data_IF_415030709189
#
_entry.id   IF_415030709189
#
_cell.length_a   1.000
_cell.length_b   1.000
_cell.length_c   1.000
_cell.angle_alpha   90.00
_cell.angle_beta   90.00
_cell.angle_gamma   90.00
#
_symmetry.space_group_name_H-M   'P 1'
#
loop_
_entity.id
_entity.type
_entity.pdbx_description
1 polymer ?
#
# COMPACT_ATOMS: atom_id res chain seq x y z
N UNK A 1 -0.27 3.61 22.37
CA UNK A 1 0.35 2.49 21.45
C UNK A 1 -1.16 2.09 20.55
N UNK A 2 -1.18 1.48 19.56
CA UNK A 2 -2.33 1.73 18.53
C UNK A 2 -3.15 0.30 18.81
N UNK A 3 -4.61 0.72 19.22
CA UNK A 3 -5.01 -0.83 19.75
C UNK A 3 -4.89 -2.04 18.56
N UNK A 4 -5.44 -1.43 17.70
CA UNK A 4 -5.33 -2.72 16.35
C UNK A 4 -3.95 -3.45 16.13
N UNK A 5 -3.04 -2.56 16.78
CA UNK A 5 -1.63 -3.17 16.06
C UNK A 5 -0.84 -3.99 17.21
N UNK A 6 -1.59 -3.58 18.63
CA UNK A 6 -1.27 -4.40 19.63
C UNK A 6 -1.73 -5.59 20.35
N UNK A 7 -2.55 -6.35 18.61
CA UNK A 7 -3.71 -7.18 19.09
C UNK A 7 -3.10 -8.30 17.93
N UNK A 8 -2.15 -7.83 16.57
CA UNK A 8 -1.75 -8.67 15.62
C UNK A 8 -0.84 -9.57 16.39
N UNK A 9 -0.75 -10.72 15.66
CA UNK A 9 0.14 -11.31 16.32
C UNK A 9 0.73 -12.43 14.96
N UNK A 10 0.27 -12.54 14.11
CA UNK A 10 0.53 -13.62 12.66
C UNK A 10 0.69 -12.04 11.55
N UNK A 11 2.41 -12.00 11.33
CA UNK A 11 2.98 -11.27 10.34
C UNK A 11 2.97 -12.14 9.22
N UNK A 12 2.14 -11.54 7.54
CA UNK A 12 1.88 -12.68 6.42
C UNK A 12 2.99 -12.78 5.67
N UNK A 13 3.31 -11.03 5.65
CA UNK A 13 4.40 -10.61 4.01
C UNK A 13 5.05 -8.95 4.97
N UNK A 14 5.79 -8.68 4.75
CA UNK A 14 6.69 -7.30 4.36
C UNK A 14 7.58 -7.45 3.57
N UNK A 15 7.82 -5.67 3.30
CA UNK A 15 8.51 -5.58 2.09
C UNK A 15 8.57 -4.15 1.87
N UNK A 16 9.47 -3.53 1.12
CA UNK A 16 9.29 -2.28 0.45
C UNK A 16 8.86 -1.98 -1.17
N UNK A 17 7.67 -1.35 -0.82
CA UNK A 17 7.29 -0.60 -1.53
C UNK A 17 7.28 0.86 -2.46
N UNK A 18 7.09 1.32 -3.45
CA UNK A 18 6.56 2.73 -3.92
C UNK A 18 5.34 3.13 -3.79
N UNK A 19 4.84 4.55 -4.00
CA UNK A 19 3.76 5.01 -4.03
C UNK A 19 3.50 5.74 -5.35
N UNK A 20 2.52 6.05 -5.91
CA UNK A 20 2.71 7.02 -7.03
C UNK A 20 3.47 8.10 -7.02
N UNK A 21 3.77 8.42 -6.03
CA UNK A 21 5.05 9.57 -5.62
C UNK A 21 6.28 9.50 -6.26
N UNK A 22 6.52 7.73 -6.60
CA UNK A 22 8.01 7.43 -6.19
C UNK A 22 8.51 7.52 -4.60
N UNK A 23 7.61 7.68 -3.78
CA UNK A 23 8.13 7.50 -1.86
C UNK A 23 8.08 6.12 -1.80
N UNK A 24 9.62 5.78 -1.19
CA UNK A 24 9.64 3.99 -0.93
C UNK A 24 8.76 4.64 0.64
N UNK A 25 8.05 3.17 0.57
CA UNK A 25 7.26 2.61 2.39
C UNK A 25 7.56 1.45 2.42
N UNK A 26 7.91 1.32 3.14
CA UNK A 26 8.12 -0.12 4.27
C UNK A 26 6.40 -0.64 4.58
N UNK A 27 6.04 -1.63 4.00
CA UNK A 27 4.71 -2.27 4.31
C UNK A 27 4.66 -3.64 5.24
N UNK A 28 3.59 -3.82 5.87
CA UNK A 28 3.47 -4.96 6.61
C UNK A 28 2.21 -5.55 6.55
N UNK A 29 1.94 -6.16 6.20
CA UNK A 29 0.56 -7.05 6.04
C UNK A 29 0.60 -8.54 7.25
N UNK A 30 -0.38 -7.99 8.08
CA UNK A 30 -0.84 -8.68 9.04
C UNK A 30 -1.90 -9.70 8.51
N UNK A 31 -2.57 -10.53 9.17
CA UNK A 31 -3.86 -11.49 9.37
C UNK A 31 -4.93 -10.55 9.21
N UNK A 32 -5.10 -9.51 10.30
CA UNK A 32 -6.27 -8.15 10.48
C UNK A 32 -5.89 -7.14 9.76
N UNK A 33 -5.00 -6.75 9.54
CA UNK A 33 -4.88 -5.30 9.26
C UNK A 33 -3.24 -5.16 8.11
N UNK A 34 -3.72 -4.07 7.55
CA UNK A 34 -2.16 -3.67 6.34
C UNK A 34 -2.51 -2.41 6.95
N UNK A 35 -0.40 -2.16 6.93
CA UNK A 35 -0.10 -1.07 7.73
C UNK A 35 0.88 -0.47 6.22
N UNK A 36 1.10 1.25 6.28
CA UNK A 36 2.06 1.38 5.31
C UNK A 36 2.64 2.45 6.61
N UNK A 37 4.08 2.35 6.14
CA UNK A 37 5.26 2.93 6.96
C UNK A 37 6.26 3.83 6.43
N UNK A 38 6.77 4.40 6.85
CA UNK A 38 8.34 5.49 6.20
C UNK A 38 9.41 5.09 7.31
N UNK A 39 10.41 4.40 6.58
CA UNK A 39 11.41 4.18 8.05
C UNK A 39 11.85 5.59 8.25
N UNK A 40 12.33 5.91 9.63
CA UNK A 40 12.53 7.10 10.61
C UNK A 40 13.77 6.72 11.23
N UNK A 41 14.39 7.33 11.51
CA UNK A 41 15.40 7.05 12.14
C UNK A 41 15.50 8.34 13.63
N UNK A 42 15.37 7.56 14.96
CA UNK A 42 15.52 8.52 15.88
C UNK A 42 16.57 7.72 17.22
N UNK A 43 17.39 8.53 17.58
CA UNK A 43 18.86 8.50 18.30
C UNK A 43 19.30 7.46 17.94
N UNK A 44 19.47 7.22 16.95
CA UNK A 44 20.48 5.84 16.04
C UNK A 44 19.64 4.80 15.75
N UNK A 45 18.31 4.48 16.23
CA UNK A 45 17.60 3.68 16.02
C UNK A 45 16.58 3.90 15.32
N UNK A 46 16.83 2.77 14.22
CA UNK A 46 15.85 3.08 13.03
C UNK A 46 14.51 2.23 13.72
N UNK A 47 13.01 2.86 13.22
CA UNK A 47 11.89 2.72 13.50
C UNK A 47 10.48 3.25 12.57
N UNK A 48 9.21 2.13 12.60
CA UNK A 48 8.75 2.18 11.26
C UNK A 48 7.93 3.35 11.59
N UNK A 49 7.62 4.73 11.15
CA UNK A 49 6.52 5.61 11.19
C UNK A 49 5.41 5.36 10.12
N UNK A 50 4.11 5.07 10.46
CA UNK A 50 2.86 5.21 10.16
C UNK A 50 2.51 6.42 9.41
N UNK A 51 2.67 5.87 7.79
CA UNK A 51 2.13 7.64 7.19
C UNK A 51 0.69 7.34 7.04
N UNK A 52 -0.44 6.34 7.49
CA UNK A 52 -1.71 6.22 7.10
C UNK A 52 -2.51 5.21 8.39
N UNK A 53 -3.60 5.27 8.49
CA UNK A 53 -4.48 4.74 9.32
C UNK A 53 -4.27 3.30 8.60
N UNK A 54 -4.65 2.02 9.70
CA UNK A 54 -4.27 0.66 9.41
C UNK A 54 -5.79 0.64 8.47
N UNK A 55 -5.15 -0.30 7.75
CA UNK A 55 -7.02 -0.65 6.56
C UNK A 55 -6.86 -1.72 7.10
N UNK A 56 -8.09 -2.46 7.71
CA UNK A 56 -8.52 -3.67 7.93
C UNK A 56 -8.90 -4.47 6.73
N UNK A 57 -8.53 -5.93 7.08
CA UNK A 57 -8.38 -6.70 5.66
C UNK A 57 -9.78 -6.89 5.40
N UNK A 58 -10.85 -6.61 6.10
CA UNK A 58 -12.09 -7.11 5.97
C UNK A 58 -12.62 -5.83 5.28
N UNK A 59 -11.99 -4.55 5.06
CA UNK A 59 -12.91 -3.72 4.38
C UNK A 59 -11.87 -3.37 2.92
N UNK A 60 -10.05 -4.22 3.17
CA UNK A 60 -9.56 -4.01 2.01
C UNK A 60 -9.89 -4.48 0.31
N UNK A 61 -9.78 -3.40 -0.50
CA UNK A 61 -9.75 -4.01 -1.86
C UNK A 61 -8.57 -3.99 -2.26
N UNK A 62 -8.12 -5.03 -3.70
CA UNK A 62 -6.79 -5.30 -4.19
C UNK A 62 -7.50 -5.56 -5.39
N UNK A 63 -6.95 -4.58 -6.13
CA UNK A 63 -7.25 -4.21 -7.93
C UNK A 63 -5.29 -4.63 -8.41
N UNK A 64 -5.47 -5.71 -9.16
CA UNK A 64 -4.05 -5.82 -10.07
C UNK A 64 -4.17 -4.95 -11.14
N UNK A 65 -3.17 -4.27 -11.37
CA UNK A 65 -2.57 -3.14 -12.55
C UNK A 65 -1.84 -3.65 -13.52
N UNK A 66 -2.33 -3.74 -15.15
CA UNK A 66 -2.04 -4.05 -15.92
C UNK A 66 -0.78 -3.68 -16.88
N UNK A 67 0.52 -4.05 -17.08
CA UNK A 67 1.68 -3.44 -17.50
C UNK A 67 0.75 -2.75 -18.43
N UNK A 68 2.26 -1.36 -18.73
CA UNK A 68 1.45 -0.55 -20.22
C UNK A 68 0.52 0.68 -19.66
N UNK A 69 -0.18 -0.03 -18.83
CA UNK A 69 -1.28 1.05 -18.52
C UNK A 69 -1.06 2.21 -18.39
N UNK A 70 -2.17 3.46 -18.74
CA UNK A 70 -1.53 4.66 -18.75
C UNK A 70 -2.67 4.78 -17.46
N UNK A 71 -2.22 5.18 -16.24
CA UNK A 71 -3.06 5.61 -15.33
C UNK A 71 -2.97 7.39 -15.07
N UNK A 72 -4.06 7.77 -14.92
CA UNK A 72 -4.25 9.15 -14.20
C UNK A 72 -3.02 9.85 -13.21
N UNK A 73 -3.45 8.51 -12.40
CA UNK A 73 -2.54 9.29 -11.02
C UNK A 73 -0.73 8.93 -10.92
N UNK A 74 -0.51 8.57 -12.16
CA UNK A 74 0.61 8.44 -12.45
C UNK A 74 1.28 9.73 -13.13
N UNK A 75 0.49 10.68 -13.59
CA UNK A 75 0.22 11.65 -14.92
C UNK A 75 0.50 12.94 -14.15
N UNK A 76 0.43 13.42 -12.76
CA UNK A 76 0.14 14.25 -12.01
C UNK A 76 1.06 14.84 -10.98
N UNK A 77 2.31 15.15 -11.17
CA UNK A 77 3.39 15.41 -10.97
C UNK A 77 3.39 17.00 -11.25
N UNK A 78 3.37 18.30 -10.08
CA UNK A 78 3.75 19.67 -10.75
C UNK A 78 4.74 20.57 -11.28
N UNK A 79 5.50 19.54 -11.71
CA UNK A 79 6.60 20.48 -12.84
C UNK A 79 6.72 19.95 -14.14
N UNK A 80 6.07 18.82 -14.62
CA UNK A 80 5.96 18.37 -15.80
C UNK A 80 5.04 19.19 -16.92
N UNK A 81 6.20 20.72 -17.15
CA UNK A 81 6.01 21.32 -18.18
C UNK A 81 6.75 21.08 -19.48
N UNK A 82 7.28 19.81 -19.41
CA UNK A 82 8.07 19.13 -20.35
C UNK A 82 7.71 17.76 -20.87
N UNK A 83 6.61 17.82 -22.18
CA UNK A 83 6.70 17.20 -23.52
C UNK A 83 7.12 15.05 -23.19
N UNK A 84 7.13 14.70 -21.74
CA UNK A 84 7.04 13.44 -21.65
C UNK A 84 5.46 12.97 -21.20
N UNK A 85 4.60 12.36 -21.76
CA UNK A 85 3.45 11.67 -21.35
C UNK A 85 3.18 11.02 -20.17
N UNK A 86 2.74 10.51 -19.55
CA UNK A 86 2.31 9.88 -18.32
C UNK A 86 3.25 8.10 -18.34
N UNK A 87 4.32 8.51 -17.95
CA UNK A 87 5.09 6.85 -17.39
C UNK A 87 4.09 5.95 -17.53
N UNK A 88 3.69 4.55 -18.23
CA UNK A 88 2.68 3.21 -17.77
C UNK A 88 3.37 2.79 -16.87
N UNK A 89 2.46 2.46 -16.33
CA UNK A 89 2.40 1.50 -14.86
C UNK A 89 2.74 0.15 -15.48
N UNK A 90 4.24 -0.59 -14.07
CA UNK A 90 4.79 -1.24 -14.31
C UNK A 90 5.31 -2.03 -12.72
N UNK A 91 4.85 -3.50 -12.97
CA UNK A 91 4.46 -4.04 -11.30
C UNK A 91 3.67 -3.35 -10.41
N UNK A 92 2.82 -2.77 -10.69
CA UNK A 92 1.98 -1.94 -10.42
C UNK A 92 0.59 -2.75 -9.21
N UNK A 93 -0.01 -2.59 -8.49
CA UNK A 93 -1.25 -2.89 -7.56
C UNK A 93 -1.75 -1.80 -6.92
N UNK A 94 -3.20 -1.75 -7.04
CA UNK A 94 -3.80 -1.21 -5.84
C UNK A 94 -4.74 -1.31 -5.18
N UNK A 95 -4.22 -0.65 -3.54
CA UNK A 95 -4.95 -1.17 -2.25
C UNK A 95 -6.05 0.26 -2.16
N UNK A 96 -7.47 -0.21 -1.34
CA UNK A 96 -8.37 0.41 -1.11
C UNK A 96 -9.14 0.06 0.30
N UNK A 97 -9.77 0.62 0.71
CA UNK A 97 -10.34 0.75 1.97
C UNK A 97 -11.47 1.12 1.61
N UNK A 98 -12.60 0.59 1.86
CA UNK A 98 -14.10 0.90 1.27
C UNK A 98 -14.35 1.81 2.85
N UNK A 99 -15.31 3.28 3.04
CA UNK A 99 -15.33 3.38 4.24
C UNK A 99 -16.50 2.96 4.69
N UNK A 100 -15.94 2.39 6.11
CA UNK A 100 -16.84 1.59 7.16
C UNK A 100 -17.59 2.80 8.04
N UNK A 101 -19.06 2.28 8.33
CA UNK A 101 -19.58 3.58 8.55
C UNK A 101 -19.32 3.94 9.84
N UNK A 102 -18.43 3.15 10.71
CA UNK A 102 -18.07 3.14 12.01
C UNK A 102 -17.07 4.17 12.48
N UNK A 103 -15.83 4.87 11.19
CA UNK A 103 -15.15 5.35 11.01
C UNK A 103 -15.78 7.30 11.20
N UNK A 104 -15.49 8.23 11.81
CA UNK A 104 -15.53 9.53 11.66
C UNK A 104 -15.21 10.08 10.44
N UNK A 105 -14.33 9.49 10.09
CA UNK A 105 -14.07 10.31 8.74
C UNK A 105 -14.41 9.27 7.61
N UNK A 106 -15.59 9.65 7.09
CA UNK A 106 -16.33 9.13 5.46
C UNK A 106 -14.91 9.30 4.27
N UNK A 107 -13.55 8.66 4.57
CA UNK A 107 -12.91 8.56 3.64
C UNK A 107 -12.37 7.13 3.34
N UNK A 108 -12.81 7.08 1.65
CA UNK A 108 -11.95 6.02 0.90
C UNK A 108 -10.75 6.28 0.78
N UNK A 109 -9.90 5.51 1.50
CA UNK A 109 -7.97 5.73 1.17
C UNK A 109 -7.98 4.80 0.15
N UNK A 110 -7.55 5.11 -0.96
CA UNK A 110 -7.06 4.12 -1.93
C UNK A 110 -5.21 4.93 -2.07
N UNK A 111 -4.28 3.66 -2.60
CA UNK A 111 -3.03 4.09 -2.57
C UNK A 111 -2.38 2.76 -3.34
N UNK A 112 -1.90 3.86 -4.83
CA UNK A 112 -1.25 2.58 -5.72
C UNK A 112 0.06 2.49 -5.36
N UNK A 113 0.30 1.08 -5.38
CA UNK A 113 1.84 0.86 -5.28
C UNK A 113 2.20 0.21 -6.10
N UNK A 114 4.24 0.25 -6.49
CA UNK A 114 4.71 -0.52 -6.71
C UNK A 114 5.78 -1.18 -6.29
N UNK A 115 5.71 -2.83 -6.80
CA UNK A 115 6.48 -3.61 -6.29
C UNK A 115 7.75 -3.49 -7.12
N UNK A 116 8.98 -4.35 -6.68
CA UNK A 116 10.48 -4.32 -6.97
C UNK A 116 10.25 -4.29 -8.62
N UNK A 117 9.56 -5.58 -8.30
CA UNK A 117 10.03 -6.50 -9.99
C UNK A 117 8.33 -7.39 -10.26
N UNK A 118 8.35 -8.20 -11.15
CA UNK A 118 6.69 -8.92 -11.84
C UNK A 118 6.82 -10.15 -10.21
N UNK A 119 8.14 -10.67 -9.82
CA UNK A 119 7.73 -11.49 -8.96
C UNK A 119 7.50 -10.73 -7.70
N UNK A 120 7.86 -9.60 -6.87
CA UNK A 120 7.80 -9.33 -5.51
C UNK A 120 6.10 -8.78 -6.17
N UNK A 121 5.60 -8.42 -7.37
CA UNK A 121 4.01 -8.03 -7.33
C UNK A 121 3.73 -9.53 -6.87
N UNK A 122 3.65 -10.44 -7.76
CA UNK A 122 3.28 -11.52 -7.68
C UNK A 122 3.10 -12.07 -6.14
N UNK A 123 3.87 -11.94 -4.84
CA UNK A 123 3.98 -12.36 -3.75
C UNK A 123 3.14 -11.78 -3.21
N UNK A 124 2.97 -10.39 -3.15
CA UNK A 124 2.13 -9.49 -2.75
C UNK A 124 0.78 -10.04 -2.97
N UNK A 125 0.33 -10.06 -4.48
CA UNK A 125 -0.98 -10.32 -4.63
C UNK A 125 -1.43 -11.55 -4.22
N UNK A 126 -0.35 -12.33 -3.98
CA UNK A 126 -0.49 -14.01 -3.53
C UNK A 126 -0.68 -13.80 -1.71
N UNK A 127 0.12 -13.25 -1.38
CA UNK A 127 -0.10 -12.76 0.23
C UNK A 127 -1.29 -11.82 0.44
N UNK A 128 -1.89 -11.07 -0.35
CA UNK A 128 -3.24 -10.64 -0.05
C UNK A 128 -4.48 -11.44 -0.14
N UNK A 129 -4.76 -12.29 -1.30
CA UNK A 129 -5.11 -13.46 -1.70
C UNK A 129 -5.52 -14.81 -0.83
N UNK A 130 -4.11 -15.29 0.01
CA UNK A 130 -4.75 -16.09 1.22
C UNK A 130 -5.07 -15.80 1.90
N UNK A 131 -5.19 -14.23 2.58
CA UNK A 131 -5.94 -13.76 4.02
C UNK A 131 -6.95 -13.89 4.01
N UNK A 132 -7.50 -13.21 2.51
CA UNK A 132 -9.13 -12.88 2.18
C UNK A 132 -9.54 -14.34 1.92
N UNK A 133 -9.03 -15.29 1.62
CA UNK A 133 -9.90 -16.54 1.20
C UNK A 133 -10.14 -17.45 2.46
N UNK A 134 -9.04 -17.09 3.83
CA UNK A 134 -8.98 -18.19 4.73
C UNK A 134 -10.00 -16.86 5.98
N UNK A 135 -10.87 -16.00 5.51
CA UNK A 135 -11.90 -15.25 6.14
C UNK A 135 -13.40 -15.35 4.98
#
# INVERSE_FOLDING_TARGET
>A
KHPLIDRQTHLVCQGELKNNRGQKLYVFLFDEILLFTRIATRNGFKSYQLINYPILVESLHIEDIEDGVKIPELSSGSFSRTLSGSKPARNMFRCSSLATSDTNNNRTTSILLQARDMYDKQQWLSAFRSIMIMK
#
